data_IF_339022340755
#
_entry.id   IF_339022340755
#
_cell.length_a   1.000
_cell.length_b   1.000
_cell.length_c   1.000
_cell.angle_alpha   90.00
_cell.angle_beta   90.00
_cell.angle_gamma   90.00
#
_symmetry.space_group_name_H-M   'P 1'
#
loop_
_entity.id
_entity.type
_entity.pdbx_description
1 polymer ?
#
# COMPACT_ATOMS: atom_id res chain seq x y z
N UNK A 1 19.01 -4.34 -9.55
CA UNK A 1 18.19 -3.94 -10.89
C UNK A 1 17.87 -2.32 -10.34
N UNK A 2 16.59 -2.42 -9.45
CA UNK A 2 15.81 -1.36 -8.91
C UNK A 2 16.71 0.30 -8.76
N UNK A 3 17.79 -0.03 -8.08
CA UNK A 3 18.80 1.28 -7.96
C UNK A 3 19.18 2.08 -9.46
N UNK A 4 19.55 1.30 -10.29
CA UNK A 4 20.18 1.33 -11.44
C UNK A 4 18.90 1.96 -12.31
N UNK A 5 17.68 1.33 -12.69
CA UNK A 5 16.54 1.69 -13.35
C UNK A 5 16.33 3.36 -13.26
N UNK A 6 16.01 3.70 -11.55
CA UNK A 6 15.37 4.98 -10.88
C UNK A 6 17.03 6.03 -11.29
N UNK A 7 17.82 5.48 -11.02
CA UNK A 7 19.26 6.44 -11.04
C UNK A 7 19.25 7.80 -12.16
N UNK A 8 18.45 6.98 -13.20
CA UNK A 8 18.34 8.00 -14.40
C UNK A 8 17.16 9.49 -14.11
N UNK A 9 16.81 9.48 -12.86
CA UNK A 9 15.55 10.49 -12.24
C UNK A 9 16.53 11.68 -11.48
N UNK A 10 17.73 11.08 -10.86
CA UNK A 10 18.66 11.55 -9.83
C UNK A 10 19.75 10.81 -9.29
N UNK A 11 20.30 10.89 -8.31
CA UNK A 11 21.49 10.82 -7.52
C UNK A 11 20.40 10.05 -6.16
N UNK A 12 20.59 8.54 -6.10
CA UNK A 12 19.73 7.41 -5.03
C UNK A 12 19.99 7.49 -3.51
N UNK A 13 19.91 7.12 -2.79
CA UNK A 13 20.39 7.60 -1.29
C UNK A 13 20.11 5.99 -1.06
N UNK A 14 19.01 5.13 -1.37
CA UNK A 14 18.54 3.62 -1.02
C UNK A 14 17.61 3.37 -1.91
N UNK A 15 17.72 1.96 -2.40
CA UNK A 15 16.68 1.54 -3.47
C UNK A 15 16.76 -0.18 -2.93
N UNK A 16 15.30 -0.19 -2.27
CA UNK A 16 15.40 -1.86 -1.49
C UNK A 16 13.77 -2.29 -2.07
N UNK A 17 13.60 -3.86 -2.13
CA UNK A 17 12.60 -4.41 -2.54
C UNK A 17 12.01 -4.79 -1.65
N UNK A 18 10.76 -4.67 -1.11
CA UNK A 18 10.31 -5.55 0.03
C UNK A 18 9.97 -7.19 -0.19
N UNK A 19 10.32 -7.73 0.84
CA UNK A 19 10.31 -9.32 1.11
C UNK A 19 9.38 -9.92 1.93
N UNK A 20 8.68 -10.82 1.68
CA UNK A 20 8.12 -11.25 3.23
C UNK A 20 8.90 -11.92 3.94
N UNK A 21 8.24 -12.66 5.22
CA UNK A 21 9.53 -13.43 6.64
C UNK A 21 10.02 -14.87 6.02
N UNK A 22 9.73 -15.10 4.14
CA UNK A 22 10.66 -16.16 3.95
C UNK A 22 11.38 -15.20 3.08
N UNK A 23 11.34 -14.28 2.64
CA UNK A 23 12.60 -13.54 1.75
C UNK A 23 12.13 -13.76 0.11
N UNK A 24 10.54 -13.77 0.01
CA UNK A 24 10.29 -13.16 -0.95
C UNK A 24 9.62 -12.16 -1.89
N UNK A 25 9.73 -11.45 -2.58
CA UNK A 25 9.35 -10.54 -3.20
C UNK A 25 7.99 -10.36 -2.97
N UNK A 26 7.53 -9.26 -2.24
CA UNK A 26 6.11 -8.89 -2.39
C UNK A 26 5.59 -8.30 -3.69
N UNK A 27 6.73 -8.05 -4.35
CA UNK A 27 6.23 -6.92 -5.60
C UNK A 27 6.57 -5.47 -5.72
N UNK A 28 6.59 -5.13 -4.14
CA UNK A 28 7.03 -3.70 -3.90
C UNK A 28 8.26 -3.46 -3.68
N UNK A 29 8.74 -1.94 -3.59
CA UNK A 29 10.09 -1.54 -3.59
C UNK A 29 10.14 0.32 -2.84
N UNK A 30 11.04 0.25 -2.42
CA UNK A 30 11.38 1.75 -1.56
C UNK A 30 12.28 2.52 -2.53
N UNK A 31 12.57 3.54 -3.33
CA UNK A 31 13.35 4.56 -3.52
C UNK A 31 12.98 5.65 -2.87
N UNK A 32 14.63 6.21 -2.62
CA UNK A 32 15.14 7.19 -1.40
C UNK A 32 16.14 8.05 -2.54
N UNK A 33 15.65 9.28 -2.93
CA UNK A 33 16.45 10.13 -3.87
C UNK A 33 17.03 11.02 -2.78
N UNK A 34 18.28 11.49 -3.30
CA UNK A 34 18.53 12.66 -2.51
C UNK A 34 18.21 13.65 -2.53
N UNK A 35 17.47 14.50 -3.54
CA UNK A 35 16.55 15.38 -4.20
C UNK A 35 15.20 15.42 -3.89
N UNK A 36 14.35 15.99 -3.48
CA UNK A 36 12.87 15.83 -3.30
C UNK A 36 12.48 16.00 -5.10
N UNK A 37 13.34 17.10 -5.85
CA UNK A 37 13.57 17.37 -7.26
C UNK A 37 13.65 16.33 -8.10
N UNK A 38 14.40 14.97 -8.08
CA UNK A 38 14.69 14.03 -8.63
C UNK A 38 13.75 13.43 -8.05
N UNK A 39 12.73 12.70 -7.06
CA UNK A 39 11.60 12.37 -6.52
C UNK A 39 10.41 12.51 -7.27
N UNK A 40 10.15 13.93 -7.69
CA UNK A 40 8.90 14.68 -8.55
C UNK A 40 9.30 14.81 -9.42
N UNK A 41 9.89 14.27 -10.07
CA UNK A 41 10.40 14.05 -12.04
C UNK A 41 9.93 12.67 -12.10
N UNK A 42 10.54 11.71 -10.89
CA UNK A 42 10.08 10.24 -11.26
C UNK A 42 8.60 10.15 -10.84
N UNK A 43 8.17 10.44 -9.98
CA UNK A 43 6.08 10.65 -9.98
C UNK A 43 5.91 10.95 -10.92
N UNK A 44 6.42 11.85 -11.66
CA UNK A 44 5.67 12.53 -13.14
C UNK A 44 5.65 12.10 -14.11
N UNK A 45 7.06 11.20 -14.40
CA UNK A 45 7.22 10.32 -15.97
C UNK A 45 7.00 9.45 -15.88
N UNK A 46 6.78 8.86 -14.20
CA UNK A 46 6.34 7.20 -13.96
C UNK A 46 4.74 7.35 -14.25
N UNK A 47 3.87 8.55 -13.64
CA UNK A 47 2.18 8.75 -14.01
C UNK A 47 2.17 8.72 -15.11
N UNK A 48 2.95 9.36 -15.86
CA UNK A 48 2.43 9.84 -17.42
C UNK A 48 2.40 8.85 -18.71
N UNK A 49 4.05 7.86 -18.24
CA UNK A 49 4.20 6.89 -19.49
C UNK A 49 4.33 5.71 -18.94
N UNK A 50 4.72 4.70 -19.11
CA UNK A 50 4.61 3.43 -18.96
C UNK A 50 6.21 2.99 -18.58
N UNK A 51 6.58 2.96 -17.26
CA UNK A 51 8.05 2.33 -16.96
C UNK A 51 8.37 1.16 -16.99
N UNK A 52 8.94 0.46 -17.61
CA UNK A 52 9.02 -1.02 -17.83
C UNK A 52 10.31 -1.39 -17.41
N UNK A 53 10.83 -2.03 -16.15
CA UNK A 53 12.09 -2.26 -15.96
C UNK A 53 12.54 -3.70 -16.25
N UNK A 54 12.18 -4.68 -17.34
CA UNK A 54 12.32 -5.90 -17.46
C UNK A 54 11.55 -6.19 -19.06
N UNK A 55 11.65 -7.22 -19.76
CA UNK A 55 11.02 -7.75 -20.69
C UNK A 55 9.48 -7.83 -20.65
N UNK A 56 9.40 -8.24 -19.21
CA UNK A 56 7.74 -7.92 -19.35
C UNK A 56 7.04 -6.84 -19.05
N UNK A 57 6.00 -6.47 -19.86
CA UNK A 57 5.26 -5.18 -20.24
C UNK A 57 4.21 -5.22 -18.78
N UNK A 58 4.81 -4.93 -17.65
CA UNK A 58 4.06 -4.64 -16.77
C UNK A 58 4.70 -3.48 -16.17
N UNK A 59 4.42 -2.32 -16.33
CA UNK A 59 5.10 -0.85 -15.67
C UNK A 59 5.06 -0.83 -14.37
N UNK A 60 6.26 0.04 -13.76
CA UNK A 60 6.18 0.52 -12.41
C UNK A 60 5.19 1.66 -12.29
N UNK A 61 4.19 1.09 -11.01
CA UNK A 61 3.28 2.71 -10.71
C UNK A 61 4.67 2.42 -9.33
N UNK A 62 4.18 4.20 -9.18
CA UNK A 62 4.92 4.85 -8.70
C UNK A 62 4.20 5.56 -7.39
N UNK A 63 4.42 5.62 -6.37
CA UNK A 63 3.96 6.02 -5.48
C UNK A 63 4.54 7.44 -4.47
N UNK A 64 4.22 8.19 -4.17
CA UNK A 64 4.38 8.78 -3.03
C UNK A 64 4.80 7.99 -1.72
N UNK A 65 5.75 8.08 -1.04
CA UNK A 65 5.67 7.21 0.27
C UNK A 65 5.25 8.23 1.49
N UNK A 66 4.43 7.54 2.14
CA UNK A 66 3.67 8.36 3.26
C UNK A 66 4.89 7.46 4.32
N UNK A 67 5.30 9.01 5.10
CA UNK A 67 6.37 8.54 6.25
C UNK A 67 5.48 8.84 7.51
N UNK A 68 5.10 7.79 7.90
CA UNK A 68 4.78 7.47 9.57
C UNK A 68 5.48 7.49 10.20
N UNK A 69 5.96 8.42 11.13
CA UNK A 69 7.20 9.05 12.08
C UNK A 69 6.42 8.10 13.41
N UNK A 70 6.64 6.61 13.34
CA UNK A 70 5.76 6.06 14.66
C UNK A 70 6.86 6.05 15.79
N UNK A 71 8.20 6.78 15.65
CA UNK A 71 9.19 6.60 17.07
C UNK A 71 9.01 7.19 18.14
N UNK A 72 7.63 7.82 17.94
CA UNK A 72 7.52 8.91 19.28
C UNK A 72 6.43 8.89 19.82
N UNK A 73 5.17 7.98 18.47
CA UNK A 73 3.70 8.30 18.67
C UNK A 73 3.28 9.36 19.15
N UNK A 74 1.99 9.26 19.80
CA UNK A 74 1.35 10.26 20.47
C UNK A 74 1.12 10.24 22.23
N UNK A 75 2.16 10.70 22.74
CA UNK A 75 2.49 10.83 24.23
C UNK A 75 1.40 11.42 25.14
N UNK A 76 1.01 10.89 26.12
CA UNK A 76 -0.38 11.46 26.77
C UNK A 76 0.09 13.12 27.31
N UNK A 77 1.31 13.41 27.37
CA UNK A 77 1.43 15.18 27.80
C UNK A 77 1.34 15.88 26.71
N UNK A 78 1.03 15.20 25.17
CA UNK A 78 0.45 15.80 23.90
C UNK A 78 -0.63 16.06 23.75
N UNK A 79 -1.40 15.45 24.73
CA UNK A 79 -2.89 15.33 24.77
C UNK A 79 -3.50 16.59 25.23
N UNK A 80 -4.50 17.57 25.08
CA UNK A 80 -5.27 18.42 24.87
C UNK A 80 -5.71 18.24 26.04
N UNK A 81 -5.75 17.69 27.61
CA UNK A 81 -6.62 17.92 28.89
C UNK A 81 -7.85 18.61 29.25
N UNK A 82 -7.76 19.63 28.44
CA UNK A 82 -8.89 20.73 29.00
C UNK A 82 -9.87 20.28 27.76
N UNK A 83 -9.73 19.68 26.70
CA UNK A 83 -11.13 19.13 26.01
C UNK A 83 -12.03 18.74 26.73
N UNK A 84 -13.63 18.83 26.77
CA UNK A 84 -14.13 18.16 27.29
C UNK A 84 -14.39 16.71 26.68
N UNK A 85 -14.33 16.12 25.89
CA UNK A 85 -14.12 15.20 25.03
C UNK A 85 -12.85 14.13 26.08
N UNK A 86 -11.78 14.98 25.61
CA UNK A 86 -10.81 14.02 26.82
C UNK A 86 -11.16 13.54 27.67
N UNK A 87 -12.06 14.32 28.89
CA UNK A 87 -12.67 14.36 29.95
C UNK A 87 -13.72 12.99 30.39
N UNK A 88 -14.82 13.03 28.99
CA UNK A 88 -15.45 12.13 28.88
C UNK A 88 -15.31 10.86 27.98
N UNK A 89 -14.51 10.91 27.41
CA UNK A 89 -13.93 9.19 26.62
C UNK A 89 -13.27 8.66 27.49
N UNK A 90 -12.48 9.07 29.05
CA UNK A 90 -12.21 8.59 29.87
C UNK A 90 -12.63 8.57 31.42
N UNK A 91 -13.98 8.72 31.42
CA UNK A 91 -14.63 8.98 32.80
C UNK A 91 -15.25 7.48 32.82
N UNK A 92 -14.70 6.38 31.98
CA UNK A 92 -14.91 4.68 32.00
C UNK A 92 -13.11 4.28 31.57
N UNK A 93 -12.71 3.45 32.31
CA UNK A 93 -11.48 3.10 32.18
C UNK A 93 -11.64 1.87 31.18
N UNK A 94 -10.60 1.17 30.67
CA UNK A 94 -10.23 -0.25 29.55
C UNK A 94 -11.27 -1.07 30.24
N UNK A 95 -12.26 -1.94 29.50
CA UNK A 95 -12.88 -2.83 30.16
C UNK A 95 -13.45 -3.85 29.01
N UNK A 96 -13.92 -4.98 29.50
CA UNK A 96 -14.95 -5.76 28.40
C UNK A 96 -16.58 -5.36 28.75
N UNK A 97 -16.92 -5.48 27.73
CA UNK A 97 -18.61 -5.42 27.87
C UNK A 97 -19.14 -6.02 28.65
N UNK A 98 -20.11 -6.66 29.38
CA UNK A 98 -20.98 -8.01 29.54
C UNK A 98 -21.56 -8.46 28.61
N UNK A 99 -22.10 -9.34 28.41
CA UNK A 99 -22.73 -10.03 26.69
C UNK A 99 -24.18 -9.19 26.79
N UNK A 100 -25.05 -9.00 27.86
CA UNK A 100 -25.68 -8.86 27.95
C UNK A 100 -26.10 -7.29 28.19
N UNK A 101 -25.15 -6.36 28.14
CA UNK A 101 -25.35 -5.10 28.50
C UNK A 101 -25.34 -4.25 26.31
N UNK A 102 -26.11 -2.86 26.57
CA UNK A 102 -25.58 -1.78 25.64
C UNK A 102 -24.50 -1.57 25.16
N UNK A 103 -23.45 -1.97 25.86
CA UNK A 103 -22.07 -1.27 25.75
C UNK A 103 -21.37 -2.75 24.17
N UNK A 104 -22.11 -3.99 24.84
CA UNK A 104 -21.84 -5.45 24.12
C UNK A 104 -22.35 -5.28 22.83
N UNK A 105 -23.68 -5.18 22.84
CA UNK A 105 -24.91 -4.85 21.24
C UNK A 105 -23.85 -3.92 20.84
N UNK A 106 -23.72 -2.93 21.09
CA UNK A 106 -23.23 -1.56 20.29
C UNK A 106 -21.56 -1.89 20.19
N UNK A 107 -20.85 -2.72 20.82
CA UNK A 107 -19.33 -3.22 20.06
C UNK A 107 -19.59 -4.02 19.61
N UNK A 108 -20.37 -5.01 19.55
CA UNK A 108 -20.64 -6.08 18.61
C UNK A 108 -21.09 -5.67 16.79
N UNK A 109 -21.74 -4.78 16.99
CA UNK A 109 -21.95 -4.21 15.30
C UNK A 109 -21.06 -3.28 14.90
N UNK A 110 -20.00 -2.70 15.64
CA UNK A 110 -18.99 -2.47 15.31
C UNK A 110 -18.01 -3.38 14.91
N UNK A 111 -17.29 -4.29 15.28
CA UNK A 111 -16.88 -5.45 15.41
C UNK A 111 -17.71 -5.95 13.70
N UNK A 112 -18.67 -6.19 13.58
CA UNK A 112 -19.75 -6.85 12.29
C UNK A 112 -19.24 -5.81 11.22
N UNK A 113 -19.49 -4.60 11.56
CA UNK A 113 -18.68 -3.81 10.39
C UNK A 113 -17.36 -3.85 10.04
N UNK A 114 -16.66 -3.72 10.73
CA UNK A 114 -15.25 -4.05 10.19
C UNK A 114 -15.05 -5.41 10.02
N UNK A 115 -15.64 -6.31 10.35
CA UNK A 115 -15.11 -8.30 9.44
C UNK A 115 -16.52 -7.81 8.64
N UNK A 116 -17.14 -6.90 7.58
CA UNK A 116 -17.69 -6.67 6.41
C UNK A 116 -16.49 -5.89 5.76
N UNK A 117 -15.99 -5.19 6.37
CA UNK A 117 -15.29 -4.15 5.68
C UNK A 117 -13.60 -5.10 4.92
N UNK A 118 -13.44 -5.95 6.20
CA UNK A 118 -12.41 -6.61 5.76
C UNK A 118 -12.56 -7.87 4.64
N UNK A 119 -13.66 -8.56 4.43
CA UNK A 119 -14.54 -9.47 3.64
C UNK A 119 -14.61 -8.76 2.41
N UNK A 120 -15.11 -7.36 2.09
CA UNK A 120 -15.12 -7.00 1.18
C UNK A 120 -13.69 -6.42 0.65
N UNK A 121 -12.44 -6.23 1.01
CA UNK A 121 -11.73 -5.51 0.40
C UNK A 121 -10.93 -7.13 -0.10
N UNK A 122 -10.75 -8.37 0.86
CA UNK A 122 -10.29 -9.29 0.63
C UNK A 122 -11.03 -10.07 -0.81
N UNK A 123 -12.38 -9.49 -1.18
CA UNK A 123 -13.02 -9.92 -2.41
C UNK A 123 -12.48 -9.33 -3.32
N UNK A 124 -12.34 -8.12 -2.91
CA UNK A 124 -11.88 -7.02 -4.25
C UNK A 124 -10.53 -6.94 -4.49
N UNK A 125 -9.60 -7.54 -3.62
CA UNK A 125 -7.88 -8.27 -4.12
C UNK A 125 -8.32 -9.23 -5.03
N UNK A 126 -9.02 -10.30 -5.07
CA UNK A 126 -9.33 -11.71 -5.62
C UNK A 126 -9.65 -11.00 -6.81
N UNK A 127 -10.77 -10.24 -6.91
CA UNK A 127 -11.13 -9.77 -8.62
C UNK A 127 -9.78 -9.04 -8.41
N UNK A 128 -9.04 -8.33 -8.42
CA UNK A 128 -8.33 -7.70 -8.82
C UNK A 128 -6.91 -8.38 -9.41
N UNK A 129 -6.71 -9.34 -8.73
CA UNK A 129 -5.95 -10.51 -9.26
C UNK A 129 -5.97 -11.29 -10.57
N UNK A 130 -7.50 -11.61 -10.75
CA UNK A 130 -7.89 -12.50 -11.80
C UNK A 130 -8.01 -11.72 -12.77
N UNK A 131 -8.35 -10.28 -12.74
CA UNK A 131 -8.49 -9.54 -14.29
C UNK A 131 -7.11 -9.34 -14.41
N UNK A 132 -5.77 -9.34 -13.79
CA UNK A 132 -4.83 -8.89 -13.87
C UNK A 132 -4.24 -10.29 -14.62
N UNK A 133 -4.65 -11.52 -13.76
CA UNK A 133 -4.03 -12.83 -14.67
C UNK A 133 -4.58 -12.92 -15.75
N UNK A 134 -5.79 -12.67 -16.33
CA UNK A 134 -6.59 -12.51 -17.67
C UNK A 134 -5.64 -11.46 -18.75
N UNK A 135 -5.24 -10.26 -18.02
CA UNK A 135 -4.77 -9.75 -18.73
C UNK A 135 -3.36 -10.10 -19.00
N UNK A 136 -2.53 -10.83 -18.61
CA UNK A 136 -1.37 -11.20 -18.89
C UNK A 136 -1.42 -12.53 -19.91
N UNK A 137 -2.59 -13.47 -19.64
CA UNK A 137 -2.89 -14.11 -20.32
C UNK A 137 -2.93 -13.51 -21.84
N UNK A 138 -4.13 -12.40 -22.41
CA UNK A 138 -4.48 -12.06 -23.40
C UNK A 138 -2.98 -11.30 -24.12
N UNK A 139 -2.45 -10.80 -23.42
CA UNK A 139 -0.67 -10.12 -23.94
C UNK A 139 0.09 -11.56 -24.68
N UNK A 140 -0.07 -12.22 -23.80
CA UNK A 140 0.92 -13.94 -24.23
C UNK A 140 0.18 -14.24 -25.31
N UNK A 141 -1.14 -14.19 -25.80
CA UNK A 141 -2.03 -14.60 -26.80
C UNK A 141 -1.71 -13.88 -27.99
N UNK A 142 -1.28 -12.77 -27.35
CA UNK A 142 -1.39 -11.81 -28.64
C UNK A 142 0.46 -11.34 -28.88
N UNK A 143 1.22 -11.20 -28.18
CA UNK A 143 2.79 -11.59 -28.53
C UNK A 143 2.68 -13.15 -29.55
N UNK A 144 1.82 -14.07 -28.96
CA UNK A 144 2.58 -15.65 -30.06
C UNK A 144 1.96 -14.95 -31.35
N UNK A 145 1.01 -14.56 -31.53
CA UNK A 145 -0.01 -13.86 -32.80
C UNK A 145 1.26 -13.02 -33.95
N UNK A 146 1.35 -12.29 -33.33
CA UNK A 146 2.71 -11.63 -33.89
C UNK A 146 4.05 -12.12 -34.26
N UNK A 147 4.08 -12.86 -33.45
CA UNK A 147 5.40 -13.80 -33.65
C UNK A 147 5.49 -14.65 -34.51
N UNK A 148 3.95 -15.58 -34.73
CA UNK A 148 3.68 -15.84 -36.19
C UNK A 148 3.56 -15.42 -36.89
N UNK A 149 2.90 -14.13 -37.41
CA UNK A 149 2.74 -13.50 -38.75
C UNK A 149 3.82 -12.95 -38.59
N UNK A 150 5.16 -12.51 -38.33
CA UNK A 150 6.40 -12.36 -38.60
C UNK A 150 7.25 -13.34 -39.19
N UNK A 151 6.93 -14.80 -39.23
CA UNK A 151 7.67 -15.80 -39.55
C UNK A 151 7.17 -16.55 -41.07
#
# INVERSE_FOLDING_TARGET
LLYKSFEIFGPIERASITVDDRGKHTGEGIVEFAKKSSANACLRFCNEKCFFLTASLRPCLVEPMEVNDDNDGLPEKALNKKLQEFNQERSVGPRFADLNSFEHEYGSRWKQLHDLYKSKQDTLKRELKMEEEKLDAQMQYARYEQETELL
#
